data_IF_724947900104
#
_entry.id   IF_724947900104
#
_cell.length_a   1.000
_cell.length_b   1.000
_cell.length_c   1.000
_cell.angle_alpha   90.00
_cell.angle_beta   90.00
_cell.angle_gamma   90.00
#
_symmetry.space_group_name_H-M   'P 1'
#
loop_
_entity.id
_entity.type
_entity.pdbx_description
1 polymer ?
#
# COMPACT_ATOMS: atom_id res chain seq x y z
N UNK A 1 -25.18 -8.75 -81.93
CA UNK A 1 -25.25 -9.67 -80.85
C UNK A 1 -24.16 -9.20 -80.19
N UNK A 2 -24.01 -8.26 -79.18
CA UNK A 2 -22.68 -8.13 -78.17
C UNK A 2 -22.41 -8.54 -76.81
N UNK A 3 -22.55 -9.47 -75.76
CA UNK A 3 -22.61 -9.49 -74.49
C UNK A 3 -21.86 -8.54 -73.78
N UNK A 4 -22.76 -7.50 -73.07
CA UNK A 4 -21.82 -7.27 -71.93
C UNK A 4 -21.24 -8.05 -70.87
N UNK A 5 -20.22 -7.96 -70.55
CA UNK A 5 -19.77 -8.81 -69.69
C UNK A 5 -19.76 -7.96 -68.04
N UNK A 6 -20.75 -7.82 -67.58
CA UNK A 6 -20.36 -7.14 -66.01
C UNK A 6 -19.54 -7.96 -64.70
N UNK A 7 -17.80 -7.23 -64.48
CA UNK A 7 -17.14 -7.32 -63.79
C UNK A 7 -17.68 -6.96 -62.56
N UNK A 8 -18.26 -8.22 -61.77
CA UNK A 8 -18.13 -8.03 -60.31
C UNK A 8 -17.12 -7.95 -59.47
N UNK A 9 -16.65 -7.09 -59.00
CA UNK A 9 -15.45 -7.16 -58.44
C UNK A 9 -15.79 -7.31 -56.50
N UNK A 10 -15.81 -8.70 -56.46
CA UNK A 10 -15.70 -9.25 -54.87
C UNK A 10 -15.10 -8.68 -54.12
N UNK A 11 -15.02 -7.25 -53.09
CA UNK A 11 -14.99 -6.90 -52.04
C UNK A 11 -14.64 -7.86 -50.74
N UNK A 12 -13.18 -8.42 -50.80
CA UNK A 12 -13.19 -9.38 -49.64
C UNK A 12 -12.78 -8.78 -48.49
N UNK A 13 -13.78 -8.59 -47.35
CA UNK A 13 -13.55 -7.96 -45.69
C UNK A 13 -12.83 -9.43 -45.16
N UNK A 14 -11.84 -8.72 -45.68
CA UNK A 14 -10.77 -9.53 -44.34
C UNK A 14 -11.11 -9.24 -42.99
N UNK A 15 -12.03 -9.21 -42.50
CA UNK A 15 -12.30 -9.21 -40.68
C UNK A 15 -10.74 -9.25 -40.04
N UNK A 16 -9.67 -8.14 -39.95
CA UNK A 16 -8.71 -8.50 -39.03
C UNK A 16 -9.69 -8.53 -37.57
N UNK A 17 -9.47 -9.97 -37.29
CA UNK A 17 -10.24 -10.36 -35.92
C UNK A 17 -9.08 -9.21 -35.04
N UNK A 18 -9.86 -7.81 -34.90
CA UNK A 18 -9.80 -7.62 -33.27
C UNK A 18 -9.89 -8.34 -32.34
N UNK A 19 -8.91 -8.89 -31.55
CA UNK A 19 -8.65 -9.60 -30.39
C UNK A 19 -9.57 -8.87 -29.52
N UNK A 20 -10.93 -8.97 -29.13
CA UNK A 20 -11.41 -9.05 -28.19
C UNK A 20 -10.99 -9.63 -27.16
N UNK A 21 -10.42 -8.36 -25.93
CA UNK A 21 -9.90 -9.01 -24.53
C UNK A 21 -10.53 -10.58 -23.97
N UNK A 22 -9.75 -11.30 -23.87
CA UNK A 22 -10.37 -12.65 -22.98
C UNK A 22 -11.65 -11.80 -22.19
N UNK A 23 -12.95 -12.43 -22.48
CA UNK A 23 -13.66 -12.28 -21.35
C UNK A 23 -13.21 -12.79 -19.87
N UNK A 24 -12.44 -12.36 -18.89
CA UNK A 24 -12.27 -12.91 -17.87
C UNK A 24 -13.18 -13.49 -16.67
N UNK A 25 -12.97 -14.94 -16.52
CA UNK A 25 -13.81 -15.57 -15.79
C UNK A 25 -14.35 -15.19 -14.57
N UNK A 26 -15.81 -15.29 -14.36
CA UNK A 26 -16.11 -14.68 -13.61
C UNK A 26 -16.17 -15.53 -12.20
N UNK A 27 -15.30 -16.60 -12.34
CA UNK A 27 -15.61 -17.40 -11.33
C UNK A 27 -14.02 -17.61 -10.50
N UNK A 28 -13.11 -16.30 -11.00
CA UNK A 28 -11.67 -16.89 -10.49
C UNK A 28 -11.68 -16.38 -8.58
N UNK A 29 -10.87 -17.12 -8.39
CA UNK A 29 -10.08 -16.82 -6.86
C UNK A 29 -9.28 -16.68 -6.18
N UNK A 30 -9.46 -15.05 -5.81
CA UNK A 30 -7.68 -14.41 -5.46
C UNK A 30 -6.75 -15.51 -4.49
N UNK A 31 -5.87 -15.60 -4.62
CA UNK A 31 -5.23 -16.35 -4.16
C UNK A 31 -5.10 -16.45 -2.30
N UNK A 32 -5.28 -15.11 -2.18
CA UNK A 32 -5.22 -14.62 -0.63
C UNK A 32 -6.42 -13.92 -0.23
N UNK A 33 -6.70 -13.77 1.23
CA UNK A 33 -7.97 -12.97 1.53
C UNK A 33 -7.81 -11.45 1.88
N UNK A 34 -6.26 -11.49 2.02
CA UNK A 34 -5.45 -9.69 2.27
C UNK A 34 -4.00 -10.26 2.51
N UNK A 35 -3.44 -9.12 2.13
CA UNK A 35 -1.84 -9.42 1.51
C UNK A 35 -1.01 -9.26 2.82
N UNK A 36 -1.17 -8.37 3.81
CA UNK A 36 -0.31 -8.26 4.75
C UNK A 36 -0.41 -9.52 5.41
N UNK A 37 -0.54 -10.71 5.52
CA UNK A 37 -0.95 -11.85 5.98
C UNK A 37 0.28 -12.75 5.04
N UNK A 38 0.81 -12.94 3.84
CA UNK A 38 1.51 -13.53 2.90
C UNK A 38 2.58 -14.08 3.33
N UNK A 39 3.46 -13.20 3.98
CA UNK A 39 4.86 -13.70 4.74
C UNK A 39 5.04 -12.43 5.56
N UNK A 40 5.44 -12.78 6.62
CA UNK A 40 5.78 -11.88 8.09
C UNK A 40 7.41 -11.44 7.60
N UNK A 41 8.36 -11.74 7.25
CA UNK A 41 9.52 -11.41 6.82
C UNK A 41 10.33 -10.59 5.80
N UNK A 42 8.84 -10.38 4.87
CA UNK A 42 9.03 -9.00 3.65
C UNK A 42 10.17 -8.04 3.98
N UNK A 43 9.26 -7.20 4.89
CA UNK A 43 10.33 -6.15 5.82
C UNK A 43 10.65 -6.44 7.27
N UNK A 44 11.84 -6.62 7.86
CA UNK A 44 11.99 -6.92 9.44
C UNK A 44 12.51 -6.22 10.42
N UNK A 45 12.74 -5.97 11.35
CA UNK A 45 13.21 -5.40 12.50
C UNK A 45 14.93 -4.65 11.76
N UNK A 46 15.44 -6.08 11.63
CA UNK A 46 16.39 -5.74 10.37
C UNK A 46 17.24 -4.92 9.91
N UNK A 47 15.93 -4.39 9.13
CA UNK A 47 16.33 -3.72 8.03
C UNK A 47 16.65 -2.10 8.34
N UNK A 48 17.45 -1.74 7.36
CA UNK A 48 17.61 -0.53 7.43
C UNK A 48 16.47 0.37 7.47
N UNK A 49 16.56 1.46 8.45
CA UNK A 49 15.46 2.87 8.60
C UNK A 49 15.87 4.00 8.27
N UNK A 50 15.75 4.84 7.83
CA UNK A 50 16.24 6.33 7.23
C UNK A 50 15.96 7.46 8.22
N UNK A 51 15.21 6.64 9.66
CA UNK A 51 14.64 7.60 10.48
C UNK A 51 16.51 7.98 11.57
N UNK A 52 16.59 8.97 11.29
CA UNK A 52 17.65 9.65 12.36
C UNK A 52 17.50 10.24 13.02
N UNK A 53 16.08 11.10 14.08
CA UNK A 53 15.68 12.03 15.23
C UNK A 53 14.67 11.60 15.56
N UNK A 54 14.26 11.61 16.82
CA UNK A 54 12.99 12.50 17.13
C UNK A 54 12.88 13.51 17.96
N UNK A 55 12.32 14.22 17.90
CA UNK A 55 12.21 15.75 18.85
C UNK A 55 10.83 16.19 19.38
N UNK A 56 11.22 16.29 20.81
CA UNK A 56 9.69 16.89 21.27
C UNK A 56 9.81 18.59 21.49
N UNK A 57 8.19 18.30 20.76
CA UNK A 57 7.69 20.01 20.36
C UNK A 57 6.38 20.18 21.46
N UNK A 58 6.45 20.09 22.59
CA UNK A 58 5.84 20.10 23.40
C UNK A 58 4.30 19.35 22.99
N UNK A 59 2.77 20.25 23.36
CA UNK A 59 1.54 19.70 23.26
C UNK A 59 0.71 20.97 22.59
N UNK A 60 0.14 20.76 21.58
CA UNK A 60 -0.72 21.74 20.98
C UNK A 60 -2.12 21.13 20.68
N UNK A 61 -2.95 21.56 20.32
CA UNK A 61 -4.28 21.26 19.59
C UNK A 61 -4.22 20.76 18.09
N UNK A 62 -4.63 19.40 18.19
CA UNK A 62 -5.14 18.81 17.33
C UNK A 62 -5.86 18.55 16.87
N UNK A 63 -6.45 17.80 15.60
CA UNK A 63 -8.01 16.94 15.50
C UNK A 63 -7.13 15.87 14.91
N UNK A 64 -7.32 14.75 15.68
CA UNK A 64 -7.27 13.59 15.13
C UNK A 64 -8.25 12.56 14.67
N UNK A 65 -7.97 11.58 14.14
CA UNK A 65 -9.25 10.40 13.96
C UNK A 65 -9.04 9.62 14.78
N UNK A 66 -10.04 9.23 15.81
CA UNK A 66 -9.83 7.87 16.66
C UNK A 66 -10.28 6.94 16.08
N UNK A 67 -10.77 5.57 15.64
CA UNK A 67 -11.71 4.69 15.50
C UNK A 67 -12.69 4.58 16.57
N UNK A 68 -12.09 4.41 18.05
CA UNK A 68 -13.48 4.67 19.04
C UNK A 68 -14.11 5.48 19.13
N UNK A 69 -13.74 6.31 18.57
CA UNK A 69 -14.79 7.69 18.53
C UNK A 69 -14.86 9.09 17.56
N UNK A 70 -14.11 8.35 16.17
CA UNK A 70 -14.71 9.30 15.37
C UNK A 70 -13.44 10.35 15.36
N UNK A 71 -13.87 11.78 14.56
CA UNK A 71 -13.06 12.79 14.74
C UNK A 71 -13.11 13.64 16.33
N UNK A 72 -11.58 13.36 16.81
CA UNK A 72 -11.51 14.40 18.05
C UNK A 72 -10.52 15.67 18.40
N UNK A 73 -10.79 16.26 18.74
CA UNK A 73 -9.94 17.80 19.16
C UNK A 73 -8.87 17.26 20.58
N UNK A 74 -7.97 17.49 20.75
CA UNK A 74 -7.02 16.77 21.83
C UNK A 74 -5.68 17.98 21.78
N UNK A 75 -5.13 17.84 23.07
CA UNK A 75 -3.27 18.56 23.22
C UNK A 75 -2.55 17.05 23.09
N UNK A 76 -2.30 16.07 22.16
CA UNK A 76 -1.31 15.38 22.06
C UNK A 76 -0.05 16.10 22.51
N UNK A 77 0.99 14.92 22.66
CA UNK A 77 2.25 15.20 23.07
C UNK A 77 2.55 15.17 21.62
N UNK A 78 3.92 15.91 20.98
CA UNK A 78 3.65 16.40 19.59
C UNK A 78 5.44 15.52 19.92
N UNK A 79 5.70 15.31 18.65
CA UNK A 79 7.31 14.61 18.24
C UNK A 79 7.81 14.27 16.66
N UNK A 80 8.24 15.25 16.11
CA UNK A 80 8.67 15.66 14.77
C UNK A 80 9.48 14.64 14.81
N UNK A 81 9.05 13.70 13.86
CA UNK A 81 10.42 12.80 13.54
C UNK A 81 11.05 13.33 12.03
N UNK A 82 12.68 13.19 11.86
CA UNK A 82 13.44 13.65 10.51
C UNK A 82 13.90 12.12 10.19
N UNK A 83 13.81 12.00 8.98
CA UNK A 83 14.71 11.40 8.03
C UNK A 83 15.55 11.57 7.30
N UNK A 84 16.43 10.58 6.98
CA UNK A 84 17.73 11.01 5.97
C UNK A 84 17.34 11.57 4.61
N UNK A 85 16.33 11.06 3.94
CA UNK A 85 15.72 11.18 2.87
C UNK A 85 15.26 12.73 2.42
N UNK A 86 15.16 13.61 4.13
CA UNK A 86 14.99 14.93 4.33
C UNK A 86 13.17 14.98 4.10
N UNK A 87 12.80 13.75 4.66
CA UNK A 87 11.48 13.92 5.05
C UNK A 87 11.32 14.35 6.66
N UNK A 88 10.00 14.57 6.47
CA UNK A 88 9.69 14.84 8.38
C UNK A 88 8.09 14.29 8.10
N UNK A 89 7.89 13.85 9.53
CA UNK A 89 6.59 13.33 10.00
C UNK A 89 6.12 13.61 11.72
N UNK A 90 4.88 14.52 11.46
CA UNK A 90 4.96 14.94 13.00
C UNK A 90 3.92 14.01 13.62
N UNK A 91 4.97 13.23 14.70
CA UNK A 91 4.04 12.08 15.48
C UNK A 91 3.31 12.57 16.45
N UNK A 92 1.94 12.31 16.85
CA UNK A 92 1.13 12.94 17.86
C UNK A 92 0.47 11.85 18.53
N UNK A 93 0.97 12.00 19.96
CA UNK A 93 0.88 11.11 20.47
C UNK A 93 -0.45 11.27 21.65
N UNK A 94 -1.93 10.36 21.82
CA UNK A 94 -2.79 11.18 22.53
C UNK A 94 -2.27 11.30 24.06
N UNK A 95 -3.07 12.14 24.64
CA UNK A 95 -3.03 12.61 26.60
C UNK A 95 -2.89 11.24 26.77
N UNK A 96 -3.78 10.15 26.58
CA UNK A 96 -4.26 8.68 27.43
C UNK A 96 -2.86 8.13 27.84
N UNK A 97 -1.32 8.18 26.85
CA UNK A 97 -0.50 7.97 27.84
C UNK A 97 0.33 8.11 29.09
N UNK A 98 -0.55 9.15 29.41
CA UNK A 98 -0.23 9.90 30.27
C UNK A 98 1.12 10.36 30.99
N UNK A 99 2.28 10.15 30.05
CA UNK A 99 3.47 11.30 30.53
C UNK A 99 3.94 11.30 29.19
N UNK A 100 4.84 12.03 28.74
CA UNK A 100 6.08 12.33 27.60
C UNK A 100 6.81 11.50 27.70
N UNK A 101 7.53 11.01 28.87
CA UNK A 101 8.06 9.44 28.75
C UNK A 101 6.90 8.49 27.75
N UNK A 102 6.21 8.32 28.44
CA UNK A 102 5.75 7.18 27.94
C UNK A 102 5.09 7.18 26.23
N UNK A 103 4.80 8.80 26.13
CA UNK A 103 4.51 9.09 24.85
C UNK A 103 5.40 8.82 23.51
N UNK A 104 6.49 9.30 24.37
CA UNK A 104 8.03 9.19 23.83
C UNK A 104 8.59 7.58 23.03
N UNK A 105 8.13 6.90 24.03
CA UNK A 105 8.28 5.53 23.71
C UNK A 105 7.72 4.70 22.57
N UNK A 106 6.53 5.35 22.22
CA UNK A 106 5.37 4.90 21.62
C UNK A 106 5.77 5.90 20.41
N UNK A 107 6.18 7.10 20.30
CA UNK A 107 6.62 8.06 18.62
C UNK A 107 7.43 7.29 18.69
N UNK A 108 8.72 6.94 19.35
CA UNK A 108 10.21 6.20 18.74
C UNK A 108 10.11 4.81 18.13
N UNK A 109 8.94 4.46 18.50
CA UNK A 109 9.19 3.19 17.86
C UNK A 109 8.11 2.89 16.35
N UNK A 110 7.27 3.93 16.67
CA UNK A 110 6.81 3.90 15.00
C UNK A 110 7.27 4.61 13.92
N UNK A 111 8.37 5.61 14.77
CA UNK A 111 8.93 6.65 14.00
C UNK A 111 9.99 5.22 13.23
N UNK A 112 10.35 4.75 14.33
CA UNK A 112 11.76 3.48 13.37
C UNK A 112 11.08 2.53 12.32
N UNK A 113 10.02 2.09 12.47
CA UNK A 113 9.30 1.23 11.44
C UNK A 113 9.06 2.18 10.67
N UNK A 114 8.29 2.84 10.17
CA UNK A 114 7.76 3.87 9.21
C UNK A 114 8.90 4.32 8.78
N UNK A 115 10.47 4.58 9.35
CA UNK A 115 11.46 4.35 8.26
C UNK A 115 12.44 3.61 7.86
N UNK A 116 11.53 2.81 8.07
CA UNK A 116 12.11 1.10 7.24
C UNK A 116 11.46 1.23 5.66
N UNK A 117 10.45 2.01 5.77
CA UNK A 117 9.09 1.87 3.86
C UNK A 117 9.87 3.34 3.47
N UNK A 118 9.72 2.71 2.14
CA UNK A 118 10.08 3.07 0.93
C UNK A 118 10.21 5.08 1.20
N UNK A 119 11.13 5.52 0.39
CA UNK A 119 10.61 7.09 0.20
C UNK A 119 9.10 7.55 -0.17
N UNK A 120 8.96 6.72 -1.37
CA UNK A 120 7.45 6.46 -2.28
C UNK A 120 6.58 6.28 -1.29
N UNK A 121 6.85 5.57 -0.52
CA UNK A 121 5.76 5.16 0.61
C UNK A 121 5.54 6.51 2.02
N UNK A 122 6.29 7.03 2.13
CA UNK A 122 6.38 8.01 3.17
C UNK A 122 6.00 9.67 2.29
N UNK A 123 6.11 9.67 1.09
CA UNK A 123 6.36 10.92 0.74
C UNK A 123 5.03 11.73 0.52
N UNK A 124 3.71 11.35 1.32
CA UNK A 124 2.89 11.86 1.48
C UNK A 124 2.52 11.96 2.91
N UNK A 125 3.34 11.04 3.40
CA UNK A 125 3.00 10.85 5.46
C UNK A 125 2.94 12.17 5.84
N UNK A 126 1.96 13.19 6.02
CA UNK A 126 2.94 14.55 6.92
C UNK A 126 2.75 14.42 8.66
N UNK A 127 1.76 13.42 9.15
CA UNK A 127 1.61 13.04 10.08
C UNK A 127 1.50 11.31 10.85
N UNK A 128 1.36 11.04 11.91
CA UNK A 128 1.03 9.65 12.66
C UNK A 128 0.08 9.99 13.59
N UNK A 129 -1.07 9.46 13.99
CA UNK A 129 -1.73 9.53 15.08
C UNK A 129 -1.37 8.37 15.89
N UNK A 130 -1.18 8.07 17.11
CA UNK A 130 -1.10 7.12 17.72
C UNK A 130 -1.89 7.81 18.77
N UNK A 131 -3.04 6.15 19.09
CA UNK A 131 -3.74 5.98 20.42
C UNK A 131 -3.67 4.82 21.02
N UNK A 132 -4.29 4.66 21.87
CA UNK A 132 -4.51 3.55 22.59
C UNK A 132 -5.99 2.91 21.90
N UNK A 133 -6.25 1.26 22.46
CA UNK A 133 -7.51 0.50 21.58
C UNK A 133 -7.08 -0.64 20.73
N UNK A 134 -8.09 -1.22 20.97
CA UNK A 134 -8.41 -2.73 20.23
C UNK A 134 -8.48 -2.11 18.86
N UNK A 135 -8.86 -1.53 17.93
CA UNK A 135 -8.83 -1.06 16.56
C UNK A 135 -7.62 -1.12 15.33
N UNK A 136 -8.33 -1.58 13.96
CA UNK A 136 -7.23 -1.86 13.05
C UNK A 136 -6.26 -0.35 12.59
N UNK A 137 -5.27 -0.08 11.94
CA UNK A 137 -4.64 0.92 11.53
C UNK A 137 -5.03 1.51 10.62
N UNK A 138 -5.14 2.84 10.29
CA UNK A 138 -4.91 3.29 8.88
C UNK A 138 -4.72 4.38 7.90
N UNK A 139 -4.49 4.30 7.02
CA UNK A 139 -3.82 5.27 5.53
C UNK A 139 -4.89 5.97 5.19
N UNK A 140 -4.34 7.03 4.87
CA UNK A 140 -5.10 8.34 3.81
C UNK A 140 -5.06 9.71 4.86
N UNK A 141 -5.78 10.84 4.59
CA UNK A 141 -5.12 11.85 5.07
C UNK A 141 -3.86 12.51 5.01
N UNK A 142 -2.53 11.86 4.36
CA UNK A 142 -1.36 12.26 4.46
C UNK A 142 -1.27 12.01 6.05
N UNK A 143 -1.85 11.17 6.56
CA UNK A 143 -1.32 9.83 7.59
C UNK A 143 -1.25 8.52 7.95
N UNK A 144 -0.96 8.24 9.06
CA UNK A 144 -0.32 7.23 9.72
C UNK A 144 -1.46 6.70 10.45
N UNK A 145 -3.12 6.01 11.42
CA UNK A 145 -3.46 5.75 12.07
C UNK A 145 -3.26 5.15 13.12
N UNK A 146 -2.78 4.68 14.30
CA UNK A 146 -2.51 3.76 15.12
C UNK A 146 -3.09 3.49 16.52
N UNK A 147 -3.55 2.55 16.93
CA UNK A 147 -3.87 1.81 17.78
C UNK A 147 -3.48 0.42 18.09
N UNK A 148 -2.29 0.98 19.56
CA UNK A 148 -1.56 0.48 20.10
C UNK A 148 -1.63 -1.16 20.40
N UNK A 149 -3.17 -1.24 21.18
CA UNK A 149 -3.46 -2.17 22.02
C UNK A 149 -3.53 -3.74 20.40
N UNK A 150 -4.43 -3.41 19.69
CA UNK A 150 -4.47 -3.94 18.45
C UNK A 150 -3.02 -3.84 17.33
N UNK A 151 -2.09 -3.37 17.83
CA UNK A 151 -1.07 -3.46 16.78
C UNK A 151 -0.02 -4.79 17.82
N UNK A 152 -0.46 -4.38 18.97
CA UNK A 152 0.32 -5.05 20.01
C UNK A 152 0.12 -6.79 19.64
N UNK A 153 -1.43 -6.61 19.69
CA UNK A 153 -2.37 -8.02 19.71
C UNK A 153 -1.97 -8.77 18.58
N UNK A 154 -1.96 -8.19 17.30
CA UNK A 154 -2.55 -8.43 15.94
C UNK A 154 -1.61 -8.69 15.07
N UNK A 155 -0.69 -7.21 15.17
CA UNK A 155 0.66 -7.41 14.09
C UNK A 155 1.79 -7.35 14.67
N UNK A 156 2.71 -7.11 15.78
CA UNK A 156 3.46 -7.26 16.29
C UNK A 156 3.70 -8.68 16.71
N UNK A 157 2.77 -9.65 17.30
CA UNK A 157 2.70 -10.90 17.86
C UNK A 157 2.60 -11.83 16.21
N UNK A 158 2.69 -11.29 15.00
CA UNK A 158 2.60 -11.96 14.00
C UNK A 158 3.86 -11.81 13.45
N UNK A 159 4.56 -10.80 13.62
CA UNK A 159 5.78 -10.24 13.02
C UNK A 159 5.24 -9.43 11.47
N UNK A 160 4.20 -8.41 11.35
CA UNK A 160 3.87 -8.34 10.44
C UNK A 160 3.67 -6.29 10.31
N UNK A 161 4.35 -6.08 11.14
CA UNK A 161 3.65 -4.53 11.63
C UNK A 161 4.14 -3.85 10.54
N UNK A 162 5.66 -4.06 9.63
CA UNK A 162 6.24 -3.57 8.77
C UNK A 162 5.40 -4.19 7.32
N UNK A 163 4.87 -4.66 7.17
CA UNK A 163 3.67 -4.93 6.08
C UNK A 163 2.60 -4.37 6.46
N UNK A 164 1.93 -4.29 7.63
CA UNK A 164 0.93 -3.36 7.58
C UNK A 164 1.57 -1.82 7.55
N UNK A 165 2.20 -1.76 7.69
CA UNK A 165 2.83 0.31 7.45
C UNK A 165 2.69 0.38 5.30
N UNK A 166 3.38 -0.95 5.13
CA UNK A 166 3.43 -1.26 3.57
C UNK A 166 1.73 -1.03 3.14
N UNK A 167 0.70 -1.21 3.44
CA UNK A 167 -0.33 -1.53 2.68
C UNK A 167 -1.07 0.06 3.37
N UNK A 168 -0.82 0.43 4.71
CA UNK A 168 -1.72 1.80 4.72
C UNK A 168 -1.03 3.04 4.59
N UNK A 169 0.67 2.98 4.59
CA UNK A 169 1.01 3.91 2.92
C UNK A 169 0.85 4.07 2.03
N UNK A 170 0.53 3.09 1.42
CA UNK A 170 0.13 2.77 0.02
C UNK A 170 -1.42 3.88 -0.43
N UNK A 171 -1.87 3.72 0.98
CA UNK A 171 -3.41 4.32 0.88
C UNK A 171 -2.72 6.21 0.76
N UNK A 172 -1.92 6.53 1.70
CA UNK A 172 -1.39 7.56 1.86
C UNK A 172 -0.45 8.47 0.79
N UNK A 173 0.06 7.53 -0.04
CA UNK A 173 1.04 7.79 -0.80
C UNK A 173 0.58 7.29 -2.38
N UNK A 174 0.03 6.78 -2.27
CA UNK A 174 -0.32 6.14 -3.60
C UNK A 174 -1.82 6.03 -4.41
N UNK A 175 -2.65 6.28 -3.58
CA UNK A 175 -3.97 5.85 -4.31
C UNK A 175 -4.84 6.93 -4.98
N UNK A 176 -4.33 8.27 -4.48
CA UNK A 176 -4.65 9.62 -5.09
C UNK A 176 -3.93 9.89 -6.69
N UNK A 177 -2.75 9.42 -6.83
CA UNK A 177 -2.31 9.04 -7.82
C UNK A 177 -2.61 7.92 -9.08
N UNK A 178 -2.40 7.02 -8.66
CA UNK A 178 -2.72 5.56 -9.44
C UNK A 178 -3.58 4.64 -9.42
N UNK A 179 -4.76 4.88 -8.58
CA UNK A 179 -6.15 4.26 -7.92
C UNK A 179 -7.06 4.34 -9.01
N UNK A 180 -7.01 5.52 -9.25
CA UNK A 180 -8.00 5.63 -10.91
C UNK A 180 -7.50 6.22 -11.73
N UNK A 181 -6.17 5.98 -12.02
CA UNK A 181 -5.49 6.25 -13.45
C UNK A 181 -6.10 5.37 -15.00
N UNK A 182 -5.97 5.37 -15.80
CA UNK A 182 -6.33 4.94 -16.92
C UNK A 182 -5.25 3.66 -16.84
N UNK A 183 -3.78 3.94 -16.66
CA UNK A 183 -3.19 3.13 -16.95
C UNK A 183 -3.12 1.58 -15.86
N UNK A 184 -3.08 1.95 -14.55
CA UNK A 184 -3.53 1.42 -13.88
C UNK A 184 -4.93 0.31 -13.99
N UNK A 185 -5.76 1.11 -14.35
CA UNK A 185 -7.30 0.56 -14.62
C UNK A 185 -6.87 -0.25 -15.81
N UNK A 186 -6.29 0.03 -16.58
CA UNK A 186 -6.36 -0.71 -17.76
C UNK A 186 -5.00 -2.42 -17.62
N UNK A 187 -4.22 -1.81 -16.71
CA UNK A 187 -3.32 -2.90 -15.67
C UNK A 187 -4.50 -4.20 -15.39
N UNK A 188 -5.33 -3.51 -13.97
CA UNK A 188 -6.47 -4.16 -13.47
C UNK A 188 -7.30 -5.46 -14.74
N UNK A 189 -7.39 -4.46 -15.99
CA UNK A 189 -8.29 -5.22 -16.65
C UNK A 189 -7.80 -6.55 -17.49
N UNK A 190 -5.98 -6.16 -17.42
CA UNK A 190 -5.67 -7.24 -18.36
C UNK A 190 -5.14 -8.10 -17.46
N UNK A 191 -5.04 -8.01 -16.41
CA UNK A 191 -5.19 -9.03 -15.21
C UNK A 191 -5.72 -10.43 -15.24
N UNK A 192 -7.21 -9.68 -15.08
CA UNK A 192 -8.26 -10.35 -14.74
C UNK A 192 -8.70 -11.22 -13.53
N UNK A 193 -7.46 -11.00 -12.82
CA UNK A 193 -7.52 -11.45 -11.61
C UNK A 193 -6.90 -10.21 -10.57
N UNK A 194 -7.68 -10.48 -9.14
CA UNK A 194 -7.20 -9.58 -8.01
C UNK A 194 -6.05 -10.37 -6.93
N UNK A 195 -5.62 -10.21 -6.40
CA UNK A 195 -4.32 -10.49 -5.37
C UNK A 195 -5.05 -11.43 -4.14
N UNK A 196 -5.94 -10.23 -3.92
CA UNK A 196 -6.66 -10.63 -2.58
C UNK A 196 -7.80 -10.46 -2.83
N UNK A 197 -9.34 -10.94 -2.13
CA UNK A 197 -10.71 -10.95 -1.94
C UNK A 197 -11.11 -9.40 -1.58
N UNK A 198 -9.82 -8.75 -0.48
CA UNK A 198 -10.68 -7.80 -0.24
C UNK A 198 -10.16 -6.75 -0.99
N UNK A 199 -8.96 -6.46 -2.36
CA UNK A 199 -9.06 -5.78 -3.58
C UNK A 199 -9.91 -6.30 -4.58
N UNK A 200 -10.48 -7.45 -4.50
CA UNK A 200 -11.37 -8.01 -5.63
C UNK A 200 -12.69 -6.93 -4.87
N UNK A 201 -12.91 -7.09 -3.88
CA UNK A 201 -14.29 -6.54 -3.34
C UNK A 201 -14.27 -5.04 -3.11
N UNK A 202 -13.06 -4.34 -3.22
CA UNK A 202 -12.75 -2.74 -3.03
C UNK A 202 -12.19 -2.41 -4.09
N UNK A 203 -12.02 -2.57 -5.31
CA UNK A 203 -10.94 -2.35 -6.17
C UNK A 203 -10.55 -0.88 -6.58
N UNK A 204 -11.24 -0.26 -6.42
CA UNK A 204 -10.61 1.12 -6.44
C UNK A 204 -10.29 1.32 -4.95
N UNK A 205 -10.17 1.26 -3.91
CA UNK A 205 -9.77 1.56 -2.91
C UNK A 205 -8.77 0.70 -2.18
N UNK A 206 -8.93 -0.69 -2.47
CA UNK A 206 -7.63 -1.70 -2.18
C UNK A 206 -6.71 -2.00 -2.65
N UNK A 207 -6.86 -2.14 -3.90
CA UNK A 207 -6.16 -2.77 -5.01
C UNK A 207 -4.77 -2.55 -5.02
N UNK A 208 -4.74 -1.02 -4.90
CA UNK A 208 -2.85 -1.06 -5.01
C UNK A 208 -2.50 -1.18 -3.77
N UNK A 209 -3.25 -0.90 -2.62
CA UNK A 209 -2.60 -1.24 -1.41
C UNK A 209 -2.41 -2.47 -1.17
N UNK A 210 -3.03 -3.69 -1.88
CA UNK A 210 -2.87 -5.06 -1.79
C UNK A 210 -2.12 -5.35 -2.17
N UNK A 211 -1.75 -4.55 -3.88
CA UNK A 211 -0.65 -5.46 -4.97
C UNK A 211 0.91 -4.66 -4.68
N UNK A 212 0.76 -3.55 -3.99
CA UNK A 212 1.84 -2.97 -3.74
C UNK A 212 2.87 -3.53 -2.90
N UNK A 213 2.72 -4.12 -1.75
CA UNK A 213 3.53 -5.31 -1.00
C UNK A 213 3.95 -6.61 -1.75
N UNK A 214 2.92 -7.36 -2.21
CA UNK A 214 3.70 -8.67 -3.17
C UNK A 214 4.40 -7.85 -3.85
N UNK A 215 4.40 -6.64 -4.64
CA UNK A 215 4.89 -6.42 -5.50
C UNK A 215 6.44 -6.21 -5.12
N UNK A 216 6.77 -5.16 -4.44
CA UNK A 216 7.86 -4.78 -3.22
C UNK A 216 8.25 -6.46 -2.58
N UNK A 217 7.37 -7.33 -2.53
CA UNK A 217 8.11 -9.09 -2.25
C UNK A 217 9.41 -9.30 -3.35
N UNK A 218 8.45 -9.42 -4.77
CA UNK A 218 8.51 -10.17 -5.67
C UNK A 218 10.28 -9.28 -6.13
N UNK A 219 10.19 -7.71 -6.06
CA UNK A 219 11.22 -6.80 -6.86
C UNK A 219 12.41 -6.50 -5.99
N UNK A 220 12.18 -6.84 -4.83
CA UNK A 220 13.03 -6.18 -4.09
C UNK A 220 13.92 -7.11 -2.80
N UNK A 221 12.65 -8.35 -2.40
CA UNK A 221 12.57 -9.13 -1.25
C UNK A 221 12.52 -10.33 -1.67
N UNK A 222 13.09 -11.12 -3.08
CA UNK A 222 12.57 -12.44 -3.41
C UNK A 222 13.15 -13.54 -3.37
N UNK A 223 14.22 -13.03 -2.61
CA UNK A 223 15.06 -14.29 -1.51
C UNK A 223 14.40 -14.53 -0.01
N UNK A 224 13.62 -13.37 0.13
CA UNK A 224 13.09 -13.70 1.44
C UNK A 224 11.37 -14.74 1.31
N UNK A 225 11.06 -14.72 0.07
CA UNK A 225 9.49 -15.43 -0.18
C UNK A 225 10.22 -16.56 -0.60
N UNK A 226 8.85 -17.56 -0.73
CA UNK A 226 8.92 -19.20 -1.35
C UNK A 226 8.83 -18.74 -2.84
N UNK A 227 9.60 -19.47 -3.43
CA UNK A 227 9.20 -19.79 -5.04
C UNK A 227 7.74 -20.05 -5.39
N UNK A 228 6.99 -21.10 -4.30
CA UNK A 228 5.45 -21.19 -4.74
C UNK A 228 4.68 -19.81 -4.46
N UNK A 229 5.03 -19.06 -3.18
CA UNK A 229 4.43 -17.44 -3.05
C UNK A 229 4.72 -16.34 -4.30
N UNK A 230 6.44 -16.39 -4.47
CA UNK A 230 6.18 -15.94 -5.82
C UNK A 230 5.46 -16.16 -6.90
N UNK A 231 5.22 -17.13 -7.20
CA UNK A 231 4.61 -17.80 -8.97
C UNK A 231 3.21 -17.41 -8.31
N UNK A 232 2.43 -17.99 -7.29
CA UNK A 232 0.86 -16.94 -6.83
C UNK A 232 0.98 -15.67 -7.60
N UNK A 233 2.29 -14.58 -6.98
CA UNK A 233 2.08 -13.54 -7.05
C UNK A 233 1.52 -12.91 -8.61
N UNK A 234 2.88 -13.52 -9.40
CA UNK A 234 3.26 -13.02 -11.01
C UNK A 234 2.24 -13.58 -11.78
N UNK A 235 1.79 -14.78 -11.68
CA UNK A 235 0.44 -15.80 -12.03
C UNK A 235 -0.91 -14.39 -11.97
N UNK A 236 -1.26 -13.86 -10.73
CA UNK A 236 -2.66 -13.13 -10.31
C UNK A 236 -2.40 -12.13 -10.70
N UNK A 237 -1.52 -11.27 -10.64
CA UNK A 237 -1.09 -9.92 -11.02
C UNK A 237 0.02 -9.56 -11.90
N UNK A 238 0.27 -10.09 -13.06
CA UNK A 238 1.61 -9.89 -14.20
C UNK A 238 1.34 -8.27 -14.32
N UNK A 239 0.64 -8.21 -14.77
CA UNK A 239 0.50 -6.56 -15.10
C UNK A 239 0.43 -5.51 -14.50
N UNK A 240 -0.39 -5.71 -12.99
CA UNK A 240 0.09 -4.35 -12.13
C UNK A 240 1.21 -4.47 -11.58
N UNK A 241 2.41 -5.62 -11.12
CA UNK A 241 3.27 -5.54 -11.35
C UNK A 241 4.33 -4.98 -12.30
N UNK A 242 4.26 -5.26 -13.44
CA UNK A 242 4.61 -4.36 -14.82
C UNK A 242 4.23 -3.19 -14.61
N UNK A 243 3.31 -2.26 -13.99
CA UNK A 243 2.51 -1.36 -14.06
C UNK A 243 3.77 -0.17 -13.05
N UNK A 244 3.83 -0.85 -12.12
CA UNK A 244 4.16 -0.63 -10.82
C UNK A 244 6.06 -0.27 -10.98
N UNK A 245 6.61 -1.41 -11.83
CA UNK A 245 7.96 -1.60 -12.67
C UNK A 245 8.35 -0.34 -13.47
N UNK A 246 7.44 0.05 -13.95
CA UNK A 246 7.08 1.54 -15.18
C UNK A 246 6.88 2.82 -14.42
N UNK A 247 6.57 2.61 -13.31
CA UNK A 247 6.71 3.62 -11.83
C UNK A 247 8.02 3.99 -11.80
N UNK A 248 8.94 5.74 -11.51
CA UNK A 248 10.34 5.42 -11.33
C UNK A 248 10.09 6.08 -9.17
N UNK A 249 9.27 4.98 -9.02
CA UNK A 249 8.97 4.99 -7.42
C UNK A 249 10.85 5.16 -6.73
N UNK A 250 10.62 5.93 -5.62
CA UNK A 250 11.72 6.44 -5.30
C UNK A 250 12.00 5.33 -3.96
N UNK A 251 12.25 3.91 -3.98
CA UNK A 251 12.45 2.93 -2.79
C UNK A 251 13.42 2.77 -2.11
N UNK A 252 14.44 4.10 -1.99
CA UNK A 252 15.19 3.83 -0.60
C UNK A 252 14.09 3.89 0.68
N UNK A 253 14.70 3.16 2.03
CA UNK A 253 16.33 2.41 1.44
C UNK A 253 16.28 1.36 1.20
N UNK A 254 15.15 0.76 0.74
CA UNK A 254 14.88 -0.61 0.26
C UNK A 254 15.89 -0.58 -1.16
N UNK A 255 17.00 -1.61 -1.08
CA UNK A 255 17.35 -1.89 -2.55
C UNK A 255 17.11 -3.05 -3.16
#
# INVERSE_FOLDING_TARGET
MKKIFILIFLFSCSKDKINQPEECDENFNPPFGGTIFIDPDIITEDDPTTFINLSYAGRGTRQMYDRRSGWVTLEPFLFPAEYDDGLTIEIQVNPEFGSRENAETYALKYAVVIGRLTTELRKDVETSWIHRGNEPFGGGNKNLLIHTDWSETYYENQGILEETFVHEASHTSLDSYHAESSSWLDAQLADCEFISDYARDYPIREDIAESYLPYLAIRYRSDRISEDLRKKIEDAIPNRIKYFDDQNFNMYPIQ
#
